data_IF_811296846620
#
_entry.id   IF_811296846620
#
_cell.length_a   1.000
_cell.length_b   1.000
_cell.length_c   1.000
_cell.angle_alpha   90.00
_cell.angle_beta   90.00
_cell.angle_gamma   90.00
#
_symmetry.space_group_name_H-M   'P 1'
#
loop_
_entity.id
_entity.type
_entity.pdbx_description
1 polymer ?
#
# COMPACT_ATOMS: atom_id res chain seq x y z
N UNK A 1 -10.90 32.52 -9.11
CA UNK A 1 -10.14 34.06 -8.46
C UNK A 1 -10.97 34.36 -7.39
N UNK A 2 -11.93 33.89 -6.50
CA UNK A 2 -12.88 34.14 -5.60
C UNK A 2 -12.23 33.79 -4.45
N UNK A 3 -11.67 32.24 -4.66
CA UNK A 3 -11.00 31.89 -3.36
C UNK A 3 -9.59 32.56 -2.81
N UNK A 4 -8.48 32.72 -3.28
CA UNK A 4 -7.42 33.15 -3.11
C UNK A 4 -7.60 34.55 -2.28
N UNK A 5 -8.60 35.44 -1.72
CA UNK A 5 -8.68 36.62 -1.38
C UNK A 5 -8.89 36.34 0.44
N UNK A 6 -9.08 34.52 1.02
CA UNK A 6 -9.62 34.72 2.05
C UNK A 6 -8.70 34.34 2.98
N UNK A 7 -7.79 33.37 2.59
CA UNK A 7 -6.59 33.01 3.57
C UNK A 7 -5.48 33.76 4.15
N UNK A 8 -4.95 33.86 5.19
CA UNK A 8 -3.70 34.85 5.75
C UNK A 8 -3.01 33.93 7.18
N UNK A 9 -3.62 32.98 7.52
CA UNK A 9 -2.81 32.54 8.70
C UNK A 9 -2.24 30.97 8.31
N UNK A 10 -1.02 30.97 8.76
CA UNK A 10 0.40 29.97 8.00
C UNK A 10 0.08 29.25 9.44
N UNK A 11 -0.09 27.88 9.48
CA UNK A 11 -0.07 26.77 10.01
C UNK A 11 -1.49 25.96 10.45
N UNK A 12 -2.55 27.01 10.14
CA UNK A 12 -4.25 26.70 10.27
C UNK A 12 -5.16 26.45 9.14
N UNK A 13 -5.12 27.69 7.72
CA UNK A 13 -5.63 27.61 6.75
C UNK A 13 -4.64 28.26 5.90
N UNK A 14 -4.61 27.23 4.54
CA UNK A 14 -3.63 27.58 3.53
C UNK A 14 -4.58 26.67 2.39
N UNK A 15 -4.01 27.59 1.39
CA UNK A 15 -4.44 27.00 -0.48
C UNK A 15 -3.71 25.85 0.11
N UNK A 16 -4.00 24.46 -1.08
CA UNK A 16 -3.56 23.91 -1.74
C UNK A 16 -2.28 24.33 -2.24
N UNK A 17 -1.02 23.58 -2.33
CA UNK A 17 0.16 23.93 -3.15
C UNK A 17 -0.37 23.72 -4.57
N UNK A 18 -0.16 24.97 -5.59
CA UNK A 18 -0.87 24.51 -6.84
C UNK A 18 0.15 25.17 -7.65
N UNK A 19 0.37 24.69 -8.77
CA UNK A 19 1.41 24.58 -10.04
C UNK A 19 0.54 24.69 -11.17
N UNK A 20 0.54 26.03 -12.01
CA UNK A 20 0.12 25.79 -13.41
C UNK A 20 0.81 25.32 -14.48
N UNK A 21 0.37 24.23 -15.04
CA UNK A 21 1.74 23.07 -15.57
C UNK A 21 1.27 23.09 -17.05
N UNK A 22 2.11 23.67 -18.38
CA UNK A 22 1.76 23.61 -19.45
C UNK A 22 2.73 22.14 -20.57
N UNK A 23 3.82 20.79 -19.79
CA UNK A 23 4.43 20.10 -20.34
C UNK A 23 4.14 19.13 -19.49
N UNK A 24 4.65 17.75 -19.46
CA UNK A 24 4.67 16.49 -19.13
C UNK A 24 6.07 16.43 -17.98
N UNK A 25 7.13 17.40 -18.50
CA UNK A 25 8.25 17.70 -17.76
C UNK A 25 8.14 18.38 -16.37
N UNK A 26 6.86 19.45 -15.95
CA UNK A 26 6.68 20.19 -15.20
C UNK A 26 5.46 19.48 -14.11
N UNK A 27 5.01 19.00 -14.87
CA UNK A 27 4.16 18.01 -13.97
C UNK A 27 5.04 16.65 -13.49
N UNK A 28 5.40 16.43 -13.71
CA UNK A 28 6.87 15.19 -13.07
C UNK A 28 7.57 15.89 -12.21
N UNK A 29 7.87 16.82 -12.29
CA UNK A 29 8.98 17.70 -11.14
C UNK A 29 7.75 18.19 -10.04
N UNK A 30 7.08 18.49 -10.68
CA UNK A 30 5.69 18.88 -9.01
C UNK A 30 5.30 17.83 -8.72
N UNK A 31 5.31 16.54 -9.48
CA UNK A 31 4.81 15.20 -8.66
C UNK A 31 5.96 15.26 -7.19
N UNK A 32 7.16 15.12 -7.66
CA UNK A 32 8.48 14.84 -6.98
C UNK A 32 8.77 16.05 -5.49
N UNK A 33 8.21 16.87 -6.30
CA UNK A 33 8.04 17.91 -5.07
C UNK A 33 7.42 17.37 -4.26
N UNK A 34 5.95 17.27 -4.57
CA UNK A 34 4.67 16.87 -3.74
C UNK A 34 5.32 15.43 -2.71
N UNK A 35 5.46 14.39 -3.61
CA UNK A 35 6.21 13.11 -2.42
C UNK A 35 6.93 14.15 -1.38
N UNK A 36 8.12 14.56 -1.76
CA UNK A 36 8.80 15.39 -1.07
C UNK A 36 8.54 15.90 0.60
N UNK A 37 7.24 16.40 0.13
CA UNK A 37 6.49 17.23 1.00
C UNK A 37 5.55 16.47 1.59
N UNK A 38 5.45 15.34 1.48
CA UNK A 38 4.41 13.90 2.17
C UNK A 38 3.38 14.05 1.93
N UNK A 39 3.01 14.22 0.44
CA UNK A 39 1.76 14.29 -0.15
C UNK A 39 1.70 13.05 -1.19
N UNK A 40 0.46 12.49 -1.46
CA UNK A 40 0.00 11.32 -2.03
C UNK A 40 0.45 11.61 -3.67
N UNK A 41 0.18 12.58 -4.15
CA UNK A 41 0.70 13.07 -5.26
C UNK A 41 -0.17 14.29 -5.88
N UNK A 42 -0.05 14.32 -7.08
CA UNK A 42 -0.99 15.36 -7.85
C UNK A 42 -2.40 15.51 -8.03
N UNK A 43 -3.29 16.14 -7.92
CA UNK A 43 -4.74 16.66 -8.14
C UNK A 43 -4.44 17.02 -9.66
N UNK A 44 -4.82 17.33 -10.91
CA UNK A 44 -4.94 17.76 -11.92
C UNK A 44 -5.90 18.06 -12.74
N UNK A 45 -6.19 19.74 -13.02
CA UNK A 45 -7.84 20.15 -12.98
C UNK A 45 -7.37 21.38 -14.28
N UNK A 46 -8.81 20.43 -15.02
CA UNK A 46 -8.55 22.11 -16.12
C UNK A 46 -8.67 23.16 -15.40
N UNK A 47 -8.35 24.21 -15.92
CA UNK A 47 -8.18 25.84 -15.48
C UNK A 47 -9.67 26.61 -16.49
N UNK A 48 -9.57 26.00 -17.84
CA UNK A 48 -10.54 26.64 -18.90
C UNK A 48 -11.78 25.32 -19.28
N UNK A 49 -12.81 25.40 -20.26
CA UNK A 49 -13.27 24.85 -21.01
C UNK A 49 -14.66 24.05 -19.94
N UNK A 50 -15.29 22.97 -20.87
CA UNK A 50 -16.14 22.26 -19.92
C UNK A 50 -16.08 21.44 -19.24
N UNK A 51 -14.79 21.20 -19.03
CA UNK A 51 -13.79 20.27 -18.31
C UNK A 51 -13.37 21.21 -16.73
N UNK A 52 -13.34 22.13 -16.58
CA UNK A 52 -12.96 22.96 -15.85
C UNK A 52 -14.31 23.33 -14.33
N UNK A 53 -15.37 22.91 -15.16
CA UNK A 53 -16.38 22.89 -14.69
C UNK A 53 -17.12 22.09 -12.93
N UNK A 54 -17.55 22.64 -12.20
CA UNK A 54 -17.98 21.81 -10.60
C UNK A 54 -19.04 21.20 -11.57
N UNK A 55 -19.22 20.01 -11.76
CA UNK A 55 -20.55 19.25 -11.94
C UNK A 55 -20.88 17.88 -10.71
N UNK A 56 -21.62 18.02 -10.59
CA UNK A 56 -21.77 16.82 -9.14
C UNK A 56 -22.48 15.90 -9.76
N UNK A 57 -23.45 16.36 -10.69
CA UNK A 57 -24.51 15.04 -10.65
C UNK A 57 -23.77 14.27 -12.44
N UNK A 58 -22.63 14.01 -12.68
CA UNK A 58 -22.09 13.28 -13.13
C UNK A 58 -20.50 12.56 -12.83
N UNK A 59 -19.77 11.56 -12.33
CA UNK A 59 -19.03 10.86 -12.47
C UNK A 59 -18.26 11.36 -13.52
N UNK A 60 -17.79 12.32 -13.13
CA UNK A 60 -16.50 13.21 -14.77
C UNK A 60 -15.03 12.77 -14.76
N UNK A 61 -14.57 12.86 -15.31
CA UNK A 61 -13.03 12.68 -15.35
C UNK A 61 -12.35 13.87 -15.14
N UNK A 62 -13.38 15.50 -15.03
CA UNK A 62 -12.83 16.86 -15.02
C UNK A 62 -11.68 16.74 -13.50
N UNK A 63 -11.55 15.62 -12.66
CA UNK A 63 -10.17 16.22 -11.99
C UNK A 63 -9.80 14.61 -12.13
N UNK A 64 -8.06 14.79 -11.88
CA UNK A 64 -7.69 13.59 -12.30
C UNK A 64 -6.37 13.47 -10.98
N UNK A 65 -6.31 12.27 -10.49
CA UNK A 65 -5.67 11.58 -9.77
C UNK A 65 -4.38 11.03 -10.33
N UNK A 66 -3.09 11.98 -9.75
CA UNK A 66 -1.95 11.48 -10.37
C UNK A 66 -0.74 10.94 -8.89
N UNK A 67 -0.66 9.17 -8.90
CA UNK A 67 -0.41 9.21 -7.66
C UNK A 67 0.93 8.48 -7.89
N UNK A 68 1.78 8.23 -7.04
CA UNK A 68 3.35 7.97 -7.26
C UNK A 68 3.20 5.86 -7.53
N UNK A 69 2.27 5.80 -7.06
CA UNK A 69 1.90 4.05 -7.42
C UNK A 69 1.48 3.87 -8.96
N UNK A 70 1.00 4.79 -8.94
CA UNK A 70 1.02 4.70 -10.75
C UNK A 70 1.25 4.50 -11.77
N UNK A 71 2.87 5.32 -11.27
CA UNK A 71 4.20 5.09 -12.05
C UNK A 71 4.90 3.97 -12.26
N UNK A 72 4.56 3.25 -13.27
CA UNK A 72 5.40 1.90 -13.83
C UNK A 72 6.86 2.46 -13.77
N UNK A 73 7.51 1.52 -12.55
CA UNK A 73 9.00 1.53 -12.09
C UNK A 73 9.44 1.91 -11.01
N UNK A 74 7.97 2.91 -10.76
CA UNK A 74 8.38 3.96 -9.27
C UNK A 74 7.72 3.52 -8.41
N UNK A 75 8.35 2.71 -7.17
CA UNK A 75 7.54 2.42 -6.13
C UNK A 75 7.75 0.88 -5.59
N UNK A 76 8.16 0.91 -4.50
CA UNK A 76 8.82 -0.76 -3.98
C UNK A 76 7.53 -1.56 -4.01
N UNK A 77 7.87 -2.84 -4.96
CA UNK A 77 7.50 -4.20 -4.89
C UNK A 77 7.86 -4.58 -3.90
N UNK A 78 6.63 -6.25 -3.29
CA UNK A 78 7.29 -6.76 -2.08
C UNK A 78 6.80 -8.14 -2.85
N UNK A 79 7.70 -9.40 -2.84
CA UNK A 79 7.53 -10.35 -2.80
C UNK A 79 7.33 -11.24 -1.45
N UNK A 80 5.27 -11.77 -1.49
CA UNK A 80 4.94 -11.72 -0.42
C UNK A 80 4.71 -13.22 -0.36
N UNK A 81 4.44 -14.12 0.37
CA UNK A 81 3.55 -15.49 0.76
C UNK A 81 2.53 -15.64 0.49
N UNK A 82 1.31 -16.25 -0.22
CA UNK A 82 0.02 -16.38 -0.10
C UNK A 82 0.11 -17.78 1.35
N UNK A 83 -0.73 -17.62 2.52
CA UNK A 83 -0.29 -18.61 4.05
C UNK A 83 -2.06 -18.28 4.71
N UNK A 84 -3.44 -17.68 3.72
CA UNK A 84 -5.06 -17.80 4.03
C UNK A 84 -5.48 -17.16 2.84
N UNK A 85 -6.86 -17.70 2.94
CA UNK A 85 -8.09 -16.67 2.08
C UNK A 85 -8.90 -16.75 3.19
N UNK A 86 -10.05 -15.39 2.36
CA UNK A 86 -11.20 -15.39 2.95
C UNK A 86 -12.33 -15.47 1.92
N UNK A 87 -13.68 -15.57 2.23
CA UNK A 87 -14.39 -16.43 1.15
C UNK A 87 -15.20 -14.79 0.49
N UNK A 88 -15.26 -15.12 -0.75
CA UNK A 88 -15.42 -14.15 -1.33
C UNK A 88 -17.66 -14.08 -1.22
N UNK A 89 -17.82 -12.87 -1.09
CA UNK A 89 -19.60 -12.28 -0.80
C UNK A 89 -19.66 -11.79 -1.94
N UNK A 90 -20.76 -12.03 -2.32
CA UNK A 90 -21.70 -10.98 -3.58
C UNK A 90 -21.26 -11.54 -4.78
N UNK A 91 -20.92 -10.50 -5.72
CA UNK A 91 -20.38 -11.02 -7.16
C UNK A 91 -18.85 -12.22 -6.89
N UNK A 92 -18.16 -12.38 -5.94
CA UNK A 92 -17.28 -13.27 -5.67
C UNK A 92 -17.50 -14.51 -5.32
N UNK A 93 -19.23 -14.76 -4.75
CA UNK A 93 -19.36 -16.11 -3.91
C UNK A 93 -18.97 -17.02 -4.71
N UNK A 94 -18.14 -18.32 -3.76
CA UNK A 94 -17.86 -19.36 -4.03
C UNK A 94 -16.37 -19.11 -4.58
N UNK A 95 -15.88 -17.82 -4.87
CA UNK A 95 -13.94 -17.86 -4.99
C UNK A 95 -13.42 -17.16 -3.50
N UNK A 96 -12.21 -17.05 -3.36
CA UNK A 96 -11.49 -16.52 -2.71
C UNK A 96 -11.66 -14.97 -3.03
N UNK A 97 -12.60 -14.35 -2.12
CA UNK A 97 -12.71 -12.43 -2.12
C UNK A 97 -11.42 -12.01 -1.41
N UNK A 98 -10.73 -12.31 -0.99
CA UNK A 98 -9.17 -12.04 -0.50
C UNK A 98 -8.38 -12.84 0.04
N UNK A 99 -6.91 -12.28 0.09
CA UNK A 99 -6.21 -13.67 0.68
C UNK A 99 -4.98 -12.87 2.08
N UNK A 100 -4.12 -13.44 2.68
CA UNK A 100 -3.81 -13.51 3.92
C UNK A 100 -2.12 -13.30 3.69
N UNK A 101 -1.53 -11.97 3.22
CA UNK A 101 -0.21 -12.37 3.22
C UNK A 101 0.84 -12.29 3.71
N UNK A 102 2.20 -12.93 4.03
CA UNK A 102 2.76 -12.84 4.85
C UNK A 102 4.19 -12.31 4.62
N UNK A 103 5.34 -11.72 5.13
CA UNK A 103 6.86 -11.51 4.56
C UNK A 103 7.29 -13.10 5.73
N UNK A 104 8.95 -13.30 5.34
CA UNK A 104 9.60 -14.09 5.39
C UNK A 104 10.35 -13.50 7.28
N UNK A 105 10.47 -13.92 8.19
CA UNK A 105 11.39 -13.59 9.47
C UNK A 105 12.59 -14.36 9.44
N UNK A 106 13.83 -14.01 8.44
CA UNK A 106 14.79 -15.22 8.28
C UNK A 106 15.32 -15.18 9.84
N UNK A 107 15.23 -14.59 10.77
CA UNK A 107 15.90 -14.93 12.04
C UNK A 107 15.19 -16.17 12.97
N UNK A 108 13.63 -15.94 12.64
CA UNK A 108 12.66 -17.03 13.63
C UNK A 108 12.37 -18.27 12.82
N UNK A 109 12.61 -17.97 11.50
CA UNK A 109 11.78 -18.97 10.11
C UNK A 109 10.34 -19.00 10.17
N UNK A 110 9.84 -17.82 10.69
CA UNK A 110 8.52 -17.54 10.74
C UNK A 110 7.85 -17.08 9.90
N UNK A 111 6.63 -17.28 9.36
CA UNK A 111 6.06 -16.55 8.05
C UNK A 111 4.79 -15.53 9.00
N UNK A 112 4.86 -14.24 8.75
CA UNK A 112 4.87 -13.11 9.79
C UNK A 112 3.34 -11.87 9.03
N UNK A 113 2.39 -12.35 9.17
CA UNK A 113 1.33 -11.43 8.68
C UNK A 113 1.46 -10.46 8.16
N UNK A 114 1.56 -9.75 7.08
CA UNK A 114 2.05 -8.28 6.54
C UNK A 114 0.76 -7.71 6.16
N UNK A 115 -0.20 -8.22 5.72
CA UNK A 115 -1.44 -7.43 4.79
C UNK A 115 -2.80 -8.61 4.38
N UNK A 116 -3.81 -7.83 4.00
CA UNK A 116 -4.40 -8.78 3.76
C UNK A 116 -4.53 -7.87 2.20
N UNK A 117 -5.11 -8.69 0.97
CA UNK A 117 -5.47 -8.00 0.08
C UNK A 117 -7.03 -8.79 -0.74
N UNK A 118 -7.57 -7.95 -1.73
CA UNK A 118 -8.11 -8.30 -2.63
C UNK A 118 -8.67 -7.48 -3.49
N UNK A 119 -8.11 -6.99 -4.05
CA UNK A 119 -7.81 -5.82 -5.32
C UNK A 119 -6.54 -5.92 -6.47
N UNK A 120 -6.60 -6.22 -7.07
CA UNK A 120 -5.41 -6.36 -7.98
C UNK A 120 -5.98 -7.43 -9.18
N UNK A 121 -6.72 -8.30 -9.45
CA UNK A 121 -7.04 -9.33 -9.83
C UNK A 121 -8.18 -8.85 -10.84
N UNK A 122 -7.87 -9.44 -11.65
CA UNK A 122 -9.02 -9.45 -13.09
C UNK A 122 -9.80 -11.13 -12.65
N UNK A 123 -10.82 -11.03 -13.07
CA UNK A 123 -11.92 -11.80 -12.59
C UNK A 123 -11.26 -12.90 -12.92
N UNK A 124 -10.79 -13.29 -13.99
CA UNK A 124 -10.48 -14.72 -14.60
C UNK A 124 -9.17 -14.74 -13.28
N UNK A 125 -8.18 -14.05 -13.42
CA UNK A 125 -7.30 -14.54 -12.75
C UNK A 125 -7.47 -15.07 -11.58
N UNK A 126 -8.63 -14.24 -10.85
CA UNK A 126 -9.12 -14.69 -9.24
C UNK A 126 -9.83 -15.91 -9.28
N UNK A 127 -10.46 -16.23 -10.77
CA UNK A 127 -10.85 -17.60 -10.97
C UNK A 127 -9.71 -18.58 -10.74
N UNK A 128 -8.41 -18.62 -11.35
CA UNK A 128 -7.72 -19.21 -11.41
C UNK A 128 -6.81 -19.57 -10.42
N UNK A 129 -6.73 -18.21 -9.53
CA UNK A 129 -5.78 -18.43 -8.57
C UNK A 129 -6.44 -18.79 -7.31
N UNK A 130 -7.57 -18.96 -7.16
CA UNK A 130 -8.71 -19.50 -6.67
C UNK A 130 -8.64 -21.11 -6.38
N UNK A 131 -8.96 -21.87 -7.80
CA UNK A 131 -8.32 -23.26 -7.91
C UNK A 131 -7.15 -24.00 -7.76
N UNK A 132 -6.25 -23.19 -7.85
CA UNK A 132 -5.00 -23.11 -7.91
C UNK A 132 -4.54 -23.52 -6.24
N UNK A 133 -5.21 -22.37 -5.47
CA UNK A 133 -4.63 -22.29 -3.83
C UNK A 133 -5.88 -23.41 -3.46
N UNK A 134 -6.85 -23.59 -3.87
CA UNK A 134 -7.62 -24.75 -3.00
C UNK A 134 -7.16 -26.19 -2.42
N UNK A 135 -6.31 -26.74 -3.09
CA UNK A 135 -5.82 -27.87 -3.03
C UNK A 135 -4.58 -27.74 -1.58
N UNK A 136 -4.10 -26.43 -1.44
CA UNK A 136 -3.51 -25.77 -0.62
C UNK A 136 -4.00 -25.54 0.82
N UNK A 137 -5.48 -26.21 0.81
CA UNK A 137 -6.04 -25.51 2.27
C UNK A 137 -5.38 -26.41 3.40
N UNK A 138 -5.40 -26.11 4.23
CA UNK A 138 -5.09 -26.66 5.60
C UNK A 138 -6.28 -26.37 6.69
N UNK A 139 -6.47 -27.45 7.71
CA UNK A 139 -7.12 -27.44 8.77
C UNK A 139 -7.24 -26.28 10.17
N UNK A 140 -5.49 -26.08 9.90
CA UNK A 140 -5.36 -25.25 11.19
C UNK A 140 -4.08 -24.27 10.53
N UNK A 141 -3.66 -23.59 10.96
CA UNK A 141 -2.51 -22.33 10.56
C UNK A 141 -1.12 -23.88 11.29
N UNK A 142 0.00 -23.29 10.07
CA UNK A 142 1.50 -24.16 10.55
C UNK A 142 2.12 -23.56 11.68
N UNK A 143 2.91 -24.04 12.74
CA UNK A 143 3.20 -23.12 14.24
C UNK A 143 4.07 -22.20 13.40
N UNK A 144 4.76 -22.12 12.53
CA UNK A 144 5.59 -20.77 12.05
C UNK A 144 4.78 -19.94 11.19
N UNK A 145 3.27 -20.11 11.74
CA UNK A 145 2.64 -18.95 10.67
C UNK A 145 2.57 -18.06 12.23
N UNK A 146 2.48 -16.20 11.90
CA UNK A 146 2.30 -15.76 13.06
C UNK A 146 1.57 -14.40 12.55
N UNK A 147 0.00 -15.03 12.91
CA UNK A 147 -0.96 -13.95 12.38
C UNK A 147 -1.53 -13.23 13.41
N UNK A 148 -2.17 -12.37 13.58
CA UNK A 148 -2.84 -11.69 14.53
C UNK A 148 -4.14 -12.20 14.52
N UNK A 149 -4.73 -11.86 13.29
CA UNK A 149 -6.23 -12.22 12.75
C UNK A 149 -6.47 -13.47 11.85
N UNK A 150 -6.68 -14.62 12.26
CA UNK A 150 -7.36 -15.93 11.35
C UNK A 150 -7.80 -15.27 9.80
N UNK A 151 -7.57 -16.17 9.02
CA UNK A 151 -8.43 -16.14 7.83
C UNK A 151 -9.89 -16.99 7.72
N UNK A 152 -10.31 -17.08 7.06
CA UNK A 152 -11.60 -17.92 6.74
C UNK A 152 -10.61 -19.37 6.32
N UNK A 153 -10.26 -19.40 5.38
CA UNK A 153 -9.40 -20.72 5.25
C UNK A 153 -7.39 -20.47 5.42
N UNK A 154 -7.02 -21.56 5.66
CA UNK A 154 -5.31 -21.42 6.25
C UNK A 154 -5.08 -22.31 5.03
N UNK A 155 -3.77 -21.01 4.67
CA UNK A 155 -3.36 -21.78 2.93
C UNK A 155 -1.84 -22.45 3.14
N UNK A 156 -1.74 -23.87 2.66
CA UNK A 156 0.18 -23.49 2.65
C UNK A 156 0.91 -22.84 1.97
N UNK A 157 2.22 -22.67 2.78
CA UNK A 157 3.16 -21.95 2.26
C UNK A 157 3.53 -22.20 1.01
N UNK A 158 3.19 -21.89 -0.47
CA UNK A 158 3.78 -22.14 -1.44
C UNK A 158 3.73 -21.42 -2.74
N UNK A 159 2.74 -20.45 -2.40
CA UNK A 159 2.92 -19.51 -3.56
C UNK A 159 3.10 -17.86 -3.19
N UNK A 160 4.28 -17.34 -3.71
CA UNK A 160 4.43 -15.94 -3.75
C UNK A 160 4.05 -15.16 -5.05
N UNK A 161 3.66 -13.84 -4.35
CA UNK A 161 3.00 -12.92 -5.38
C UNK A 161 3.93 -11.80 -4.89
N UNK A 162 4.22 -11.41 -6.16
CA UNK A 162 4.52 -9.56 -6.42
C UNK A 162 3.08 -8.66 -6.05
N UNK A 163 3.27 -7.42 -4.70
CA UNK A 163 2.53 -6.61 -4.39
C UNK A 163 2.80 -5.49 -4.48
N UNK A 164 2.20 -4.61 -4.85
CA UNK A 164 2.46 -2.76 -4.77
C UNK A 164 1.25 -2.49 -3.87
N UNK A 165 2.21 -1.37 -3.11
CA UNK A 165 1.55 -0.74 -2.02
C UNK A 165 1.94 0.47 -2.36
N UNK A 166 0.82 2.08 -1.46
CA UNK A 166 1.29 3.00 -1.30
C UNK A 166 2.23 3.53 -0.93
N UNK A 167 2.33 2.95 0.71
CA UNK A 167 2.98 2.98 1.81
C UNK A 167 3.18 1.85 3.04
N UNK A 168 3.71 1.77 3.98
CA UNK A 168 3.74 1.07 4.61
C UNK A 168 3.38 2.15 5.97
N UNK A 169 2.41 1.51 6.66
CA UNK A 169 2.35 1.80 7.91
C UNK A 169 2.37 0.72 9.19
N UNK A 170 2.70 1.48 10.30
CA UNK A 170 1.84 0.62 11.86
C UNK A 170 0.94 -0.25 11.96
N UNK A 171 0.82 -1.50 12.39
CA UNK A 171 -0.80 -1.77 12.73
C UNK A 171 -0.24 -2.51 13.57
N UNK A 172 -1.52 -2.02 14.65
CA UNK A 172 -2.03 -3.26 15.90
C UNK A 172 -2.24 -4.88 15.14
N UNK A 173 -2.85 -4.62 14.46
CA UNK A 173 -3.02 -6.39 13.72
C UNK A 173 -2.51 -6.94 13.18
N UNK A 174 -1.38 -6.45 11.94
CA UNK A 174 -0.50 -7.41 11.64
C UNK A 174 0.76 -7.66 12.26
N UNK A 175 1.57 -8.89 12.19
CA UNK A 175 2.78 -8.91 12.87
C UNK A 175 4.17 -9.16 12.40
N UNK A 176 4.40 -8.91 11.14
CA UNK A 176 5.37 -8.13 10.44
C UNK A 176 6.08 -7.15 10.95
N UNK A 177 7.83 -7.81 10.86
CA UNK A 177 8.36 -6.89 11.87
C UNK A 177 7.65 -6.24 13.51
N UNK A 178 6.90 -7.02 13.70
CA UNK A 178 7.20 -6.36 15.27
C UNK A 178 8.50 -6.51 16.21
N UNK A 179 8.70 -5.79 16.81
CA UNK A 179 9.33 -5.28 17.65
C UNK A 179 10.79 -4.68 16.90
N UNK A 180 10.55 -4.86 15.52
CA UNK A 180 11.74 -4.21 14.35
C UNK A 180 12.04 -2.55 14.49
N UNK A 181 10.43 -1.80 14.53
CA UNK A 181 10.65 -0.87 14.21
C UNK A 181 9.80 -0.01 15.74
N UNK A 182 8.77 -0.76 15.68
CA UNK A 182 7.96 -0.72 17.16
C UNK A 182 7.85 -1.89 18.50
N UNK A 183 7.91 -1.66 19.39
CA UNK A 183 7.77 -3.04 20.40
C UNK A 183 6.82 -3.69 20.43
N UNK A 184 5.49 -3.06 20.28
CA UNK A 184 4.22 -3.71 19.96
C UNK A 184 3.32 -3.88 19.12
N UNK A 185 4.01 -3.49 17.72
CA UNK A 185 3.38 -3.21 16.29
C UNK A 185 3.84 -3.53 15.56
N UNK A 186 3.35 -4.39 14.42
CA UNK A 186 3.79 -5.11 13.09
C UNK A 186 3.91 -3.83 12.23
N UNK A 187 4.21 -4.18 10.99
CA UNK A 187 4.16 -3.18 9.82
C UNK A 187 2.71 -3.97 8.85
N UNK A 188 2.17 -2.90 8.46
CA UNK A 188 1.51 -3.25 7.03
C UNK A 188 1.08 -2.37 6.32
N UNK A 189 0.77 -3.35 4.56
CA UNK A 189 0.72 -2.23 3.51
C UNK A 189 -0.13 -1.43 3.34
N UNK A 190 -0.20 -0.02 3.13
CA UNK A 190 -1.48 0.52 2.50
C UNK A 190 -1.84 0.68 1.09
N UNK A 191 -3.50 0.11 0.85
CA UNK A 191 -3.42 0.28 -0.28
C UNK A 191 -3.32 -1.26 -1.34
N UNK A 192 -3.05 -2.30 -0.66
CA UNK A 192 -2.03 -3.12 -1.44
C UNK A 192 -2.64 -3.95 -2.57
N UNK A 193 -2.07 -3.98 -3.66
CA UNK A 193 -2.46 -4.82 -5.18
C UNK A 193 -1.74 -5.90 -5.63
N UNK A 194 -2.15 -6.83 -5.55
CA UNK A 194 -1.82 -8.01 -6.51
C UNK A 194 -1.04 -7.38 -7.81
N UNK A 195 0.05 -7.72 -7.95
CA UNK A 195 0.74 -7.52 -9.85
C UNK A 195 1.11 -8.78 -10.40
N UNK A 196 1.33 -9.81 -9.90
CA UNK A 196 1.19 -11.01 -10.38
C UNK A 196 1.87 -11.70 -9.70
N UNK A 197 1.92 -13.34 -9.69
CA UNK A 197 2.47 -14.66 -9.36
C UNK A 197 4.15 -14.79 -9.40
N UNK A 198 4.46 -15.16 -8.74
CA UNK A 198 6.06 -15.49 -8.79
C UNK A 198 6.22 -16.51 -8.58
N UNK A 199 6.09 -17.91 -9.78
CA UNK A 199 6.20 -18.82 -9.85
C UNK A 199 7.89 -19.45 -9.48
N UNK A 200 8.66 -18.27 -9.96
CA UNK A 200 9.90 -17.97 -9.89
C UNK A 200 10.60 -18.03 -8.79
N UNK A 201 9.84 -18.15 -7.79
CA UNK A 201 10.16 -18.09 -6.10
C UNK A 201 9.78 -18.79 -5.71
N UNK A 202 10.20 -19.25 -4.45
CA UNK A 202 9.92 -19.82 -3.36
C UNK A 202 9.31 -19.06 -2.06
N UNK A 203 8.48 -19.75 -1.02
CA UNK A 203 8.78 -19.01 -0.21
C UNK A 203 9.87 -18.43 0.99
N UNK A 204 10.50 -18.86 0.65
CA UNK A 204 12.03 -18.81 1.72
C UNK A 204 12.87 -17.56 1.00
N UNK A 205 12.21 -16.89 0.03
CA UNK A 205 12.57 -16.41 -1.22
C UNK A 205 11.80 -14.98 -1.34
N UNK A 206 10.60 -14.89 -0.56
CA UNK A 206 9.52 -13.97 -0.18
C UNK A 206 10.43 -12.56 0.48
N UNK A 207 10.22 -11.27 0.21
CA UNK A 207 10.26 -10.28 1.38
C UNK A 207 10.48 -10.47 2.71
N UNK A 208 11.60 -9.99 3.41
CA UNK A 208 11.99 -10.44 4.76
C UNK A 208 11.45 -9.16 5.63
N UNK A 209 11.30 -9.53 6.56
CA UNK A 209 10.42 -8.62 7.96
C UNK A 209 11.78 -7.58 8.35
N UNK A 210 13.18 -8.09 8.15
CA UNK A 210 13.83 -7.01 7.92
C UNK A 210 13.70 -5.98 6.78
N UNK A 211 13.56 -6.27 5.08
CA UNK A 211 13.32 -5.59 4.17
C UNK A 211 12.21 -5.03 4.42
N UNK A 212 11.00 -5.32 4.82
CA UNK A 212 10.07 -4.14 5.28
C UNK A 212 10.20 -3.59 6.48
N UNK A 213 10.76 -3.68 7.33
CA UNK A 213 11.46 -2.62 8.44
C UNK A 213 11.97 -1.13 7.65
N UNK A 214 12.91 -1.97 6.93
CA UNK A 214 13.97 -0.73 5.86
C UNK A 214 13.22 -0.18 5.09
N UNK A 215 12.46 -0.77 4.62
CA UNK A 215 11.44 0.01 3.16
C UNK A 215 10.47 1.25 4.29
N UNK A 216 9.79 0.55 5.51
CA UNK A 216 9.00 1.32 6.23
C UNK A 216 10.10 2.79 6.88
N UNK A 217 11.28 2.34 6.79
CA UNK A 217 12.23 3.77 7.64
C UNK A 217 12.62 4.64 6.62
N UNK A 218 12.57 3.69 5.50
CA UNK A 218 13.15 4.55 4.20
C UNK A 218 12.19 5.78 3.75
N UNK A 219 10.87 5.81 4.12
CA UNK A 219 9.50 6.74 3.68
C UNK A 219 10.16 7.92 3.86
N UNK A 220 9.95 8.93 3.09
CA UNK A 220 10.20 10.13 3.56
C UNK A 220 8.92 10.68 4.72
N UNK A 221 7.78 10.72 4.47
CA UNK A 221 6.88 11.24 5.46
C UNK A 221 7.28 10.55 7.26
N UNK A 222 7.83 9.22 7.14
CA UNK A 222 8.61 8.69 8.36
C UNK A 222 9.78 9.49 8.46
N UNK A 223 10.89 9.72 7.97
CA UNK A 223 12.13 10.51 8.25
C UNK A 223 11.54 12.33 8.34
N UNK A 224 10.89 12.85 7.50
CA UNK A 224 10.27 14.11 7.75
C UNK A 224 10.01 14.14 9.26
N UNK A 225 8.76 13.32 9.84
CA UNK A 225 8.17 13.21 11.15
C UNK A 225 9.27 12.76 12.46
N UNK A 226 10.24 12.09 12.14
CA UNK A 226 11.74 11.47 13.00
C UNK A 226 12.74 13.42 13.25
N UNK A 227 12.78 13.65 11.82
CA UNK A 227 13.53 14.90 11.89
C UNK A 227 12.79 16.16 12.24
N UNK A 228 11.76 16.05 12.58
CA UNK A 228 10.54 17.08 13.07
C UNK A 228 10.81 16.90 14.71
N UNK A 229 11.04 15.37 15.40
CA UNK A 229 11.23 15.44 16.77
C UNK A 229 12.20 15.80 17.06
N UNK A 230 13.55 15.51 16.63
CA UNK A 230 14.82 15.89 16.94
C UNK A 230 14.60 17.51 16.94
N UNK A 231 14.18 18.20 16.08
CA UNK A 231 14.37 19.28 15.85
C UNK A 231 13.87 19.82 16.81
N UNK A 232 12.63 19.45 17.90
CA UNK A 232 11.70 19.98 19.08
C UNK A 232 12.85 19.82 20.23
N UNK A 233 13.62 18.35 20.26
CA UNK A 233 13.90 18.07 21.99
C UNK A 233 15.69 19.15 21.71
N UNK A 234 15.79 19.15 20.91
CA UNK A 234 16.88 20.65 20.84
C UNK A 234 16.95 22.05 21.60
N UNK A 235 15.50 22.11 21.25
CA UNK A 235 15.70 23.36 22.14
C UNK A 235 15.05 23.45 23.83
N UNK A 236 15.56 22.45 24.52
CA UNK A 236 15.29 22.34 26.14
C UNK A 236 16.82 22.33 26.67
#
# INVERSE_FOLDING_TARGET
>A
TVLNEVCNNTGEWQFATSRDCTSVEEVQQFMEEAVKNSCEGLMVKALSGDQARYDIARRSHNWLKLKKDYLEGVGDTLDLVVIGAYLGRGKRAGLYGGFLLACRDADSEQFQALCKIGTGFSDDALRSLTDELRPLALEAPRPYYVSGAAPDVWLDAAAVWEVRAADLSLSPAHRAAIGRVAPDKGISLRFPRFVRARPDKKPEQATTAAQVADMYLAQDQVRNSAVAVNNYDDFY
#
